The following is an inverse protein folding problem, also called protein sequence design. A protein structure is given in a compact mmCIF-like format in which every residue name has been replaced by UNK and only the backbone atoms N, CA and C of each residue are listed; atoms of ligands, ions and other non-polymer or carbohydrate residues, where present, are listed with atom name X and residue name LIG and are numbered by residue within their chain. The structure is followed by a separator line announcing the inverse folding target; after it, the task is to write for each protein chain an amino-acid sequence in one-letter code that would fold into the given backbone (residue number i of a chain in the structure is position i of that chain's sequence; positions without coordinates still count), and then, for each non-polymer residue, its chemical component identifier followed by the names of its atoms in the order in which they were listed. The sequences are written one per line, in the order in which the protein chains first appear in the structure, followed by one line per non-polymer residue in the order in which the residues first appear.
data_IF_893614040511
#
_entry.id   IF_893614040511
#
_cell.length_a   1.000
_cell.length_b   1.000
_cell.length_c   1.000
_cell.angle_alpha   90.00
_cell.angle_beta   90.00
_cell.angle_gamma   90.00
#
_symmetry.space_group_name_H-M   'P 1'
#
loop_
_entity.id
_entity.type
_entity.pdbx_description
1 polymer ?
#
# COMPACT_ATOMS: atom_id res chain seq x y z
N UNK A 1 18.86 -13.47 -16.33
CA UNK A 1 18.56 -12.80 -16.07
C UNK A 1 18.33 -13.63 -14.23
N UNK A 2 18.97 -12.77 -13.68
CA UNK A 2 19.23 -13.07 -12.53
C UNK A 2 17.95 -12.49 -11.24
N UNK A 3 16.87 -13.62 -11.04
CA UNK A 3 16.02 -13.53 -10.15
C UNK A 3 16.48 -13.52 -8.91
N UNK A 4 16.40 -12.43 -8.30
CA UNK A 4 16.56 -12.31 -6.90
C UNK A 4 15.40 -13.01 -6.14
N UNK A 5 16.22 -13.54 -4.94
CA UNK A 5 15.08 -14.37 -4.44
C UNK A 5 14.38 -13.98 -3.94
N UNK A 6 12.75 -14.59 -3.92
CA UNK A 6 11.52 -13.97 -2.94
C UNK A 6 11.24 -14.90 -2.49
N UNK A 7 10.97 -14.30 -0.79
CA UNK A 7 11.06 -14.22 0.86
C UNK A 7 9.26 -14.67 0.89
N UNK A 8 8.47 -15.50 0.89
CA UNK A 8 7.21 -15.68 1.76
C UNK A 8 7.16 -15.84 3.04
N UNK A 9 6.60 -15.24 3.34
CA UNK A 9 6.61 -15.12 5.11
C UNK A 9 4.97 -14.39 5.42
N UNK A 10 4.75 -16.31 6.26
CA UNK A 10 3.17 -15.81 7.02
C UNK A 10 3.07 -15.75 8.08
N UNK A 11 2.02 -14.83 8.54
CA UNK A 11 2.52 -15.20 10.50
C UNK A 11 1.25 -15.98 10.89
N UNK A 12 1.95 -17.18 11.50
CA UNK A 12 1.23 -18.49 11.96
C UNK A 12 0.46 -18.32 12.65
N UNK A 13 0.50 -17.84 13.57
CA UNK A 13 -0.32 -16.80 14.52
C UNK A 13 -1.82 -16.32 13.89
N UNK A 14 -1.60 -15.34 13.39
CA UNK A 14 -2.93 -15.07 12.49
C UNK A 14 -2.98 -16.42 11.88
N UNK A 15 -2.95 -17.20 10.83
CA UNK A 15 -3.14 -18.09 10.68
C UNK A 15 -4.06 -18.69 11.45
N UNK A 16 -3.56 -19.67 12.46
CA UNK A 16 -4.09 -20.04 13.81
C UNK A 16 -5.44 -19.39 14.07
N UNK A 17 -5.46 -18.30 14.09
CA UNK A 17 -6.88 -17.32 14.26
C UNK A 17 -7.88 -17.21 13.58
N UNK A 18 -7.48 -17.60 12.65
CA UNK A 18 -8.38 -17.70 11.06
C UNK A 18 -8.61 -16.27 11.11
N UNK A 19 -7.88 -15.46 10.81
CA UNK A 19 -7.95 -13.52 10.58
C UNK A 19 -8.32 -13.23 9.05
N UNK A 20 -9.46 -12.96 8.69
CA UNK A 20 -9.96 -13.06 7.25
C UNK A 20 -10.07 -11.10 7.55
N UNK A 21 -9.25 -10.98 6.11
CA UNK A 21 -9.40 -9.37 5.98
C UNK A 21 -10.91 -8.54 5.50
N UNK A 22 -12.17 -9.41 5.41
CA UNK A 22 -13.50 -8.82 5.36
C UNK A 22 -13.93 -8.80 6.67
N UNK A 23 -13.35 -9.44 8.00
CA UNK A 23 -14.33 -9.39 9.09
C UNK A 23 -13.49 -8.20 9.61
N UNK A 24 -12.14 -7.88 9.90
CA UNK A 24 -11.47 -6.90 10.26
C UNK A 24 -10.29 -6.73 9.69
N UNK A 25 -10.85 -5.63 8.68
CA UNK A 25 -9.54 -4.86 8.05
C UNK A 25 -8.23 -4.55 8.98
N UNK A 26 -8.30 -3.90 10.21
CA UNK A 26 -7.75 -3.60 11.11
C UNK A 26 -6.67 -4.54 11.50
N UNK A 27 -7.75 -5.43 12.21
CA UNK A 27 -6.62 -6.86 12.88
C UNK A 27 -5.83 -7.42 11.61
N UNK A 28 -6.61 -7.34 10.38
CA UNK A 28 -5.88 -7.95 9.26
C UNK A 28 -4.50 -7.68 9.41
N UNK A 29 -4.47 -6.29 8.75
CA UNK A 29 -3.28 -5.29 8.53
C UNK A 29 -2.44 -5.40 9.56
N UNK A 30 -3.05 -5.53 11.03
CA UNK A 30 -1.84 -5.52 11.95
C UNK A 30 -1.24 -6.71 12.11
N UNK A 31 -1.99 -7.72 12.07
CA UNK A 31 -1.56 -8.96 12.31
C UNK A 31 -0.44 -9.80 11.30
N UNK A 32 -1.46 -9.58 9.74
CA UNK A 32 -0.96 -10.58 8.94
C UNK A 32 -0.23 -9.70 7.87
N UNK A 33 0.42 -8.28 7.86
CA UNK A 33 1.03 -7.28 7.61
C UNK A 33 2.30 -6.66 8.66
N UNK A 34 1.82 -6.02 9.13
CA UNK A 34 2.91 -4.93 10.19
C UNK A 34 3.10 -6.04 11.21
N UNK A 35 2.95 -7.12 12.03
CA UNK A 35 3.75 -7.95 12.55
C UNK A 35 4.33 -8.99 11.69
N UNK A 36 3.91 -9.68 10.58
CA UNK A 36 4.28 -10.22 9.75
C UNK A 36 6.09 -9.79 9.11
N UNK A 37 5.65 -8.41 8.48
CA UNK A 37 6.62 -7.81 8.34
C UNK A 37 7.92 -8.00 9.43
N UNK A 38 7.42 -7.52 10.75
CA UNK A 38 8.36 -6.81 11.35
C UNK A 38 9.20 -8.59 11.70
N UNK A 39 8.15 -9.65 12.06
CA UNK A 39 9.08 -11.27 12.15
C UNK A 39 10.01 -11.49 10.91
N UNK A 40 9.32 -11.20 9.92
CA UNK A 40 10.15 -11.24 8.59
C UNK A 40 11.77 -10.22 8.27
N UNK A 41 12.07 -9.02 9.14
CA UNK A 41 12.98 -8.77 8.95
C UNK A 41 13.93 -9.22 10.16
N UNK A 42 13.13 -9.65 11.76
CA UNK A 42 14.11 -9.96 12.46
C UNK A 42 14.78 -11.50 12.06
N UNK A 43 13.77 -12.30 11.42
CA UNK A 43 13.88 -13.40 10.94
C UNK A 43 15.44 -13.37 10.05
N UNK A 44 15.24 -13.03 9.17
CA UNK A 44 16.51 -13.01 8.19
C UNK A 44 17.15 -11.76 8.22
N UNK A 45 17.59 -11.09 9.29
CA UNK A 45 18.09 -10.06 9.55
C UNK A 45 18.32 -8.74 8.85
N UNK A 46 17.31 -8.81 7.82
CA UNK A 46 17.33 -7.51 7.39
C UNK A 46 17.59 -6.32 7.61
N UNK A 47 18.50 -5.47 7.26
CA UNK A 47 18.46 -3.99 7.99
C UNK A 47 17.83 -2.91 7.16
N UNK A 48 17.32 -3.21 6.00
CA UNK A 48 16.30 -2.41 4.67
C UNK A 48 15.38 -3.08 4.04
N UNK A 49 14.66 -2.37 3.82
CA UNK A 49 13.49 -2.62 3.41
C UNK A 49 13.07 -1.71 2.44
N UNK A 50 12.95 -1.93 1.05
CA UNK A 50 12.29 -1.05 0.30
C UNK A 50 10.73 -0.86 0.07
N UNK A 51 10.37 0.13 -0.03
CA UNK A 51 8.92 0.67 -0.55
C UNK A 51 8.41 1.11 -1.24
N UNK A 52 7.42 1.29 -1.88
CA UNK A 52 6.96 2.46 -3.39
C UNK A 52 6.22 3.77 -2.46
N UNK A 53 6.46 3.91 -1.46
CA UNK A 53 5.26 5.29 -0.66
C UNK A 53 6.46 6.34 -1.64
N UNK A 54 4.96 7.52 -1.60
CA UNK A 54 5.20 8.00 -1.73
C UNK A 54 4.58 9.63 -1.08
N UNK A 55 5.13 10.74 -0.80
CA UNK A 55 4.97 11.73 -0.11
C UNK A 55 3.41 12.94 -0.82
N UNK A 56 3.17 12.31 -1.99
CA UNK A 56 2.01 13.02 -2.65
C UNK A 56 0.64 11.80 -2.32
N UNK A 57 1.13 10.44 -1.84
CA UNK A 57 0.26 10.19 -1.33
C UNK A 57 -0.83 10.41 -0.43
N UNK A 58 -0.21 10.96 0.91
CA UNK A 58 -0.94 11.34 2.16
C UNK A 58 -0.13 12.06 2.77
N UNK A 59 -0.60 12.92 3.30
CA UNK A 59 0.27 14.00 4.50
C UNK A 59 0.61 13.53 5.61
N UNK A 60 0.46 12.50 5.80
CA UNK A 60 1.20 11.89 7.36
C UNK A 60 2.13 11.43 6.86
N UNK A 61 2.68 11.12 5.13
CA UNK A 61 4.23 11.21 4.45
C UNK A 61 4.91 12.18 4.13
N UNK A 62 3.57 13.46 4.10
CA UNK A 62 5.14 14.64 4.18
C UNK A 62 6.32 14.90 4.78
N UNK A 63 6.77 14.42 5.77
CA UNK A 63 7.64 14.64 7.18
C UNK A 63 8.80 12.71 6.59
N UNK A 64 8.42 11.98 5.71
CA UNK A 64 9.10 11.32 5.73
C UNK A 64 10.30 11.87 4.23
N UNK A 65 11.73 10.65 4.29
CA UNK A 65 12.31 10.63 3.30
C UNK A 65 12.59 9.22 2.68
N UNK A 66 13.65 9.77 1.73
CA UNK A 66 14.05 8.36 0.88
C UNK A 66 14.52 7.79 1.69
N UNK A 67 15.46 7.96 3.16
CA UNK A 67 15.30 6.79 4.00
C UNK A 67 14.90 7.25 5.28
N UNK A 68 14.11 6.08 5.46
CA UNK A 68 12.98 6.57 6.96
C UNK A 68 13.45 5.60 7.86
N UNK A 69 14.33 6.20 9.31
CA UNK A 69 15.00 5.11 9.76
C UNK A 69 14.01 4.77 11.16
N UNK A 70 14.14 3.71 11.58
CA UNK A 70 13.19 2.59 12.56
C UNK A 70 14.44 2.11 13.80
N UNK A 71 14.02 2.79 14.85
CA UNK A 71 14.07 2.06 16.04
C UNK A 71 14.35 0.74 15.89
N UNK A 72 15.36 -0.25 17.30
CA UNK A 72 15.29 -0.97 17.59
C UNK A 72 13.85 -1.94 17.68
N UNK A 73 12.80 -1.15 18.31
CA UNK A 73 11.43 -1.74 17.87
C UNK A 73 10.67 -1.53 16.59
N UNK A 74 11.02 -0.96 15.74
CA UNK A 74 10.97 -0.97 14.28
C UNK A 74 10.11 0.04 14.27
N UNK A 75 9.98 1.34 15.05
CA UNK A 75 9.16 2.42 15.26
C UNK A 75 9.75 3.36 14.37
N UNK A 76 8.80 4.24 13.84
CA UNK A 76 9.77 5.20 13.00
C UNK A 76 9.27 6.84 14.09
N UNK A 77 10.47 7.63 14.15
CA UNK A 77 10.67 8.74 14.92
C UNK A 77 10.84 9.36 13.95
N UNK A 78 10.09 10.99 13.90
CA UNK A 78 9.92 11.59 13.09
C UNK A 78 11.20 12.44 13.30
N UNK A 79 11.44 13.13 14.70
CA UNK A 79 12.48 13.71 15.29
C UNK A 79 13.95 13.42 15.01
N UNK A 80 14.32 12.32 14.49
CA UNK A 80 15.21 11.70 14.15
C UNK A 80 15.56 11.36 12.85
N UNK A 81 14.12 11.74 12.14
CA UNK A 81 14.72 11.95 11.24
C UNK A 81 15.95 13.08 10.08
N UNK A 82 16.64 12.51 9.61
CA UNK A 82 17.77 13.04 8.82
C UNK A 82 17.19 13.94 7.56
N UNK A 83 18.11 14.90 7.63
CA UNK A 83 17.75 15.64 6.05
C UNK A 83 18.35 15.17 4.95
N UNK A 84 17.78 15.18 3.96
CA UNK A 84 18.09 14.97 2.65
C UNK A 84 18.31 16.19 1.54
N UNK A 85 19.03 17.11 2.05
CA UNK A 85 19.86 18.35 1.01
C UNK A 85 20.57 17.83 0.08
N UNK A 86 20.50 18.49 -1.08
CA UNK A 86 21.11 18.27 -2.45
C UNK A 86 21.78 16.64 -2.89
N UNK A 87 20.73 15.95 -2.46
CA UNK A 87 20.99 15.07 -2.55
C UNK A 87 21.93 14.14 -1.97
N UNK A 88 22.41 14.64 -0.70
CA UNK A 88 23.65 14.28 0.23
C UNK A 88 22.42 13.08 1.05
N UNK A 89 23.07 11.45 1.32
CA UNK A 89 22.15 10.72 2.10
C UNK A 89 23.42 10.13 3.34
N UNK A 90 22.68 10.05 4.23
CA UNK A 90 23.29 9.40 5.18
C UNK A 90 22.40 8.18 5.99
N UNK A 91 23.20 7.31 5.57
CA UNK A 91 22.83 5.78 5.90
C UNK A 91 23.26 4.86 6.81
N UNK A 92 23.94 5.22 7.76
CA UNK A 92 24.75 4.89 8.69
C UNK A 92 23.58 4.56 9.84
N UNK A 93 23.46 3.09 10.25
CA UNK A 93 21.96 2.74 11.71
C UNK A 93 23.20 2.33 12.58
N UNK A 94 22.86 2.32 13.76
CA UNK A 94 22.52 1.92 14.81
C UNK A 94 22.76 0.28 15.15
N UNK A 95 23.75 -0.76 15.84
CA UNK A 95 22.76 -1.89 16.04
C UNK A 95 21.63 -1.71 16.58
N UNK A 96 20.42 -3.29 16.04
CA UNK A 96 19.45 -3.04 16.23
C UNK A 96 18.09 -1.99 15.25
N UNK A 97 19.14 -1.15 14.50
CA UNK A 97 18.00 -0.12 13.88
C UNK A 97 18.02 -0.69 12.18
N UNK A 98 17.02 -0.27 11.56
CA UNK A 98 16.97 -0.70 10.43
C UNK A 98 16.48 0.80 9.52
N UNK A 99 15.90 0.63 8.43
CA UNK A 99 15.77 2.00 7.26
C UNK A 99 14.72 1.18 6.45
N UNK A 100 13.77 2.06 5.89
CA UNK A 100 12.68 2.07 5.36
C UNK A 100 13.22 2.49 3.91
N UNK A 101 13.13 2.38 2.89
CA UNK A 101 13.91 3.06 1.49
C UNK A 101 12.54 3.21 0.83
N UNK A 102 12.29 4.33 0.27
CA UNK A 102 11.56 4.97 -0.81
C UNK A 102 11.87 5.62 -1.64
N UNK A 103 12.43 5.16 -2.70
CA UNK A 103 13.04 5.40 -3.75
C UNK A 103 12.07 6.62 -4.65
N UNK A 104 11.12 6.32 -5.12
CA UNK A 104 10.03 6.81 -4.90
C UNK A 104 9.13 8.41 -4.71
N UNK A 105 9.55 8.46 -3.46
CA UNK A 105 9.50 9.35 -2.36
C UNK A 105 8.88 10.50 -2.83
N UNK A 106 9.36 11.41 -3.72
CA UNK A 106 9.43 12.87 -4.38
C UNK A 106 8.30 12.50 -5.73
N UNK A 107 8.04 11.48 -5.96
CA UNK A 107 7.05 11.15 -7.33
C UNK A 107 5.88 11.25 -7.06
N UNK A 108 4.80 12.00 -8.15
CA UNK A 108 3.72 12.33 -8.31
C UNK A 108 3.11 10.65 -9.08
N UNK A 109 1.69 10.50 -8.65
CA UNK A 109 0.81 9.38 -9.34
C UNK A 109 1.21 9.08 -10.63
N UNK A 110 0.98 10.85 -11.12
CA UNK A 110 1.35 10.92 -12.42
C UNK A 110 2.51 10.74 -13.31
N UNK A 111 3.72 11.12 -12.48
CA UNK A 111 4.86 10.55 -13.14
C UNK A 111 5.18 9.18 -13.18
N UNK A 112 4.56 8.34 -11.76
CA UNK A 112 4.55 6.59 -11.83
C UNK A 112 3.76 6.05 -13.39
N UNK A 113 2.67 6.59 -13.54
CA UNK A 113 2.03 6.32 -15.01
C UNK A 113 3.03 6.39 -15.84
N UNK A 114 3.21 8.14 -16.20
CA UNK A 114 4.44 8.49 -17.31
C UNK A 114 5.70 7.39 -17.28
N UNK A 115 6.04 7.34 -16.90
CA UNK A 115 7.39 6.19 -16.43
C UNK A 115 7.20 4.70 -16.53
N UNK A 116 6.15 3.90 -16.21
CA UNK A 116 5.67 3.38 -16.63
C UNK A 116 5.12 3.05 -18.41
N UNK A 117 4.43 4.15 -18.97
CA UNK A 117 4.52 3.96 -20.41
C UNK A 117 5.77 4.04 -20.52
N UNK A 118 6.76 4.94 -20.43
CA UNK A 118 7.84 5.21 -21.69
C UNK A 118 8.77 4.24 -21.12
N UNK A 119 9.30 3.02 -20.27
CA UNK A 119 9.76 1.97 -20.10
C UNK A 119 8.97 0.84 -20.16
N UNK A 120 8.20 0.78 -20.86
CA UNK A 120 7.31 -0.29 -21.13
C UNK A 120 6.91 -1.24 -20.51
N UNK A 121 6.88 -0.56 -19.04
CA UNK A 121 6.73 -1.64 -17.85
C UNK A 121 5.54 -2.75 -17.70
N UNK A 122 5.50 -3.87 -17.49
CA UNK A 122 4.28 -5.09 -17.73
C UNK A 122 3.71 -4.70 -15.96
N UNK A 123 2.46 -4.17 -16.03
CA UNK A 123 1.45 -3.72 -15.15
C UNK A 123 0.88 -5.02 -14.84
N UNK A 124 0.43 -5.20 -13.59
CA UNK A 124 -1.27 -6.10 -13.33
C UNK A 124 -2.68 -5.90 -14.04
N UNK A 125 -3.03 -6.32 -14.85
CA UNK A 125 -4.68 -6.17 -15.39
C UNK A 125 -5.79 -5.44 -14.39
N UNK A 126 -5.51 -5.45 -13.24
CA UNK A 126 -6.65 -4.78 -12.18
C UNK A 126 -6.41 -3.55 -12.36
N UNK A 127 -5.61 -2.86 -12.63
CA UNK A 127 -5.24 -1.27 -13.01
C UNK A 127 -6.04 -0.44 -14.26
N UNK A 128 -6.47 -1.58 -15.21
CA UNK A 128 -7.35 -0.95 -16.14
C UNK A 128 -8.79 -1.43 -16.03
N UNK A 129 -9.46 -0.66 -16.53
CA UNK A 129 -11.44 -0.61 -16.42
C UNK A 129 -11.50 -1.87 -17.17
N UNK A 130 -12.47 -2.92 -16.42
CA UNK A 130 -13.57 -3.99 -16.92
C UNK A 130 -14.43 -4.40 -16.30
N UNK A 131 -15.19 -5.26 -16.77
CA UNK A 131 -16.41 -5.52 -16.54
C UNK A 131 -16.14 -6.41 -14.89
N UNK A 132 -15.96 -5.88 -13.96
CA UNK A 132 -16.34 -7.12 -12.65
C UNK A 132 -17.10 -7.19 -11.61
N UNK A 133 -17.27 -7.96 -11.03
CA UNK A 133 -18.52 -8.24 -9.94
C UNK A 133 -18.12 -7.69 -8.77
N UNK A 134 -18.98 -6.45 -8.45
CA UNK A 134 -18.44 -5.89 -7.10
C UNK A 134 -20.20 -5.63 -6.41
N UNK A 135 -19.39 -5.43 -4.90
CA UNK A 135 -20.45 -4.86 -3.69
C UNK A 135 -20.61 -3.19 -3.38
N UNK A 136 -21.73 -2.77 -3.13
CA UNK A 136 -21.01 -1.47 -2.68
C UNK A 136 -20.76 -1.54 -0.93
N UNK A 137 -20.12 -1.52 -0.09
CA UNK A 137 -19.91 -1.55 1.16
C UNK A 137 -18.71 0.08 1.47
N UNK A 138 -19.99 0.50 2.48
CA UNK A 138 -19.55 1.77 3.71
C UNK A 138 -18.66 2.81 1.88
N UNK A 139 -19.72 3.03 0.81
CA UNK A 139 -19.43 4.11 -0.01
C UNK A 139 -18.12 3.38 -0.42
N UNK A 140 -17.56 2.42 -0.87
CA UNK A 140 -16.42 1.67 -1.14
C UNK A 140 -17.04 0.36 -2.19
N UNK A 141 -16.52 0.89 -3.57
CA UNK A 141 -16.54 -0.38 -4.40
C UNK A 141 -15.80 -2.02 -4.46
N UNK A 142 -16.17 -2.84 -3.72
CA UNK A 142 -14.99 -4.33 -3.72
C UNK A 142 -15.23 -5.09 -4.44
N UNK A 143 -14.58 -5.73 -4.89
CA UNK A 143 -14.42 -6.62 -6.11
C UNK A 143 -14.99 -7.76 -5.33
N UNK A 144 -15.89 -8.46 -6.18
CA UNK A 144 -15.89 -10.56 -5.30
C UNK A 144 -15.42 -11.28 -6.13
N UNK A 145 -14.81 -11.26 -5.64
CA UNK A 145 -13.45 -12.22 -6.13
C UNK A 145 -12.64 -13.37 -5.43
N UNK A 146 -12.48 -13.34 -4.02
CA UNK A 146 -12.10 -13.86 -2.78
C UNK A 146 -12.80 -14.74 -2.33
N UNK A 147 -12.40 -15.70 -2.26
CA UNK A 147 -13.54 -16.74 -1.75
C UNK A 147 -13.69 -16.89 -0.03
N UNK A 148 -13.17 -16.14 0.65
CA UNK A 148 -13.14 -15.65 2.20
C UNK A 148 -13.98 -14.46 2.61
N UNK A 149 -14.50 -13.82 1.34
CA UNK A 149 -15.67 -12.90 1.43
C UNK A 149 -17.07 -13.72 1.66
N UNK A 150 -17.31 -13.18 2.22
CA UNK A 150 -18.51 -13.42 2.69
C UNK A 150 -20.44 -12.40 2.75
N UNK A 151 -21.11 -12.12 1.64
CA UNK A 151 -21.93 -11.55 1.06
C UNK A 151 -22.64 -11.20 2.21
N UNK A 152 -23.14 -10.01 2.61
CA UNK A 152 -24.14 -9.35 3.58
C UNK A 152 -25.77 -9.62 3.21
N UNK A 153 -26.49 -10.14 4.04
CA UNK A 153 -28.38 -10.55 3.61
C UNK A 153 -28.48 -9.37 2.89
N UNK A 154 -29.22 -9.91 1.90
CA UNK A 154 -29.50 -8.73 0.35
C UNK A 154 -28.61 -8.35 -0.35
N UNK A 155 -27.37 -8.85 -0.15
CA UNK A 155 -26.23 -7.88 -1.15
C UNK A 155 -26.11 -9.08 -2.36
N UNK A 156 -26.14 -8.35 -3.63
CA UNK A 156 -26.16 -8.59 -4.91
C UNK A 156 -25.11 -8.35 -5.67
N UNK A 157 -23.95 -9.02 -6.12
CA UNK A 157 -23.05 -8.66 -6.92
C UNK A 157 -23.52 -7.87 -8.05
N UNK A 158 -23.01 -7.10 -8.77
CA UNK A 158 -23.51 -6.57 -9.48
C UNK A 158 -22.31 -5.95 -10.96
N UNK A 159 -22.34 -6.98 -11.99
CA UNK A 159 -21.09 -6.19 -12.72
C UNK A 159 -21.29 -4.50 -13.09
N UNK A 160 -19.81 -4.10 -13.16
CA UNK A 160 -19.55 -2.52 -13.19
C UNK A 160 -18.36 -2.71 -13.68
N UNK A 161 -18.29 -1.80 -14.55
CA UNK A 161 -16.67 -1.54 -15.64
C UNK A 161 -16.30 -0.54 -14.55
N UNK A 162 -14.90 -1.19 -13.66
CA UNK A 162 -14.16 -0.55 -12.38
C UNK A 162 -12.78 -0.97 -12.80
N UNK A 163 -11.64 -0.33 -12.45
CA UNK A 163 -10.00 0.07 -12.45
C UNK A 163 -10.08 0.57 -10.86
N UNK A 164 -8.37 -0.42 -10.26
CA UNK A 164 -8.24 0.09 -9.23
C UNK A 164 -6.62 1.07 -9.47
N UNK A 165 -7.14 2.10 -8.64
CA UNK A 165 -5.56 3.02 -9.14
C UNK A 165 -4.49 2.37 -7.67
N UNK A 166 -4.84 1.61 -6.66
CA UNK A 166 -3.71 1.05 -5.72
C UNK A 166 -3.86 -0.01 -5.41
N UNK A 167 -3.10 -1.13 -5.60
CA UNK A 167 -3.75 -2.01 -4.86
C UNK A 167 -2.65 -3.01 -3.59
N UNK A 168 -2.07 -1.85 -3.05
CA UNK A 168 -1.42 -2.35 -1.44
C UNK A 168 -2.06 -2.85 -0.89
N UNK A 169 -3.03 -2.86 -0.65
CA UNK A 169 -3.41 -3.51 0.30
C UNK A 169 -5.19 -4.54 -0.23
N UNK A 170 -4.88 -4.84 -1.05
CA UNK A 170 -6.22 -5.95 -2.07
C UNK A 170 -5.75 -7.38 -0.36
N UNK A 171 -7.18 -7.94 -0.83
CA UNK A 171 -8.64 -7.76 -1.27
C UNK A 171 -9.44 -6.49 -0.39
N UNK A 172 -8.78 -5.03 0.55
CA UNK A 172 -8.77 -4.35 1.31
C UNK A 172 -8.80 -2.73 0.52
N UNK A 173 -8.45 -2.82 -0.79
CA UNK A 173 -8.65 -1.68 -1.42
C UNK A 173 -9.63 -1.11 -2.04
N UNK A 174 -10.69 -0.54 -2.52
CA UNK A 174 -11.65 -0.30 -3.14
C UNK A 174 -11.56 -0.14 -5.11
N UNK A 175 -12.35 -0.64 -5.51
CA UNK A 175 -11.72 0.07 -7.33
C UNK A 175 -12.68 1.25 -6.69
N UNK A 176 -12.93 2.10 -8.81
CA UNK A 176 -13.20 3.40 -9.22
C UNK A 176 -14.17 2.76 -10.20
N UNK A 177 -15.05 3.48 -10.52
CA UNK A 177 -16.27 3.39 -11.95
C UNK A 177 -15.06 3.87 -12.65
N UNK A 178 -14.66 3.51 -14.19
CA UNK A 178 -13.80 3.73 -15.11
C UNK A 178 -13.52 3.04 -16.38
N UNK A 179 -13.70 3.94 -17.14
CA UNK A 179 -14.05 3.19 -18.59
C UNK A 179 -12.00 3.22 -18.96
N UNK A 180 -11.13 3.63 -18.58
CA UNK A 180 -9.76 3.74 -18.77
C UNK A 180 -8.76 2.36 -18.88
N UNK A 181 -9.26 2.03 -20.43
CA UNK A 181 -8.54 0.49 -20.39
C UNK A 181 -7.38 0.86 -20.96
N UNK A 182 -6.43 1.64 -21.33
CA UNK A 182 -5.30 1.97 -21.65
C UNK A 182 -4.60 2.87 -20.36
N UNK A 183 -3.51 2.70 -20.90
CA UNK A 183 -1.94 3.66 -20.16
C UNK A 183 -2.48 5.23 -20.49
N UNK A 184 -2.75 5.37 -21.86
CA UNK A 184 -3.23 7.06 -21.92
C UNK A 184 -4.45 7.23 -21.62
N UNK A 185 -5.48 6.92 -21.63
CA UNK A 185 -6.88 6.94 -20.54
C UNK A 185 -6.82 7.14 -19.09
N UNK A 186 -5.45 6.17 -18.24
CA UNK A 186 -5.30 6.42 -17.18
C UNK A 186 -4.45 7.28 -16.75
N UNK A 187 -4.23 7.79 -17.71
CA UNK A 187 -3.03 9.17 -17.65
C UNK A 187 -4.01 10.44 -17.44
N UNK A 188 -4.44 10.57 -18.54
CA UNK A 188 -5.38 11.31 -18.87
C UNK A 188 -7.01 11.84 -17.58
N UNK A 189 -6.81 10.40 -17.26
CA UNK A 189 -8.16 10.50 -16.07
C UNK A 189 -7.58 11.05 -14.78
N UNK A 190 -6.41 10.26 -14.39
CA UNK A 190 -4.99 10.63 -13.30
C UNK A 190 -4.56 12.56 -13.55
N UNK A 191 -4.44 13.30 -14.69
CA UNK A 191 -4.61 14.55 -14.79
C UNK A 191 -5.35 15.40 -14.61
N UNK A 192 -6.77 14.43 -14.86
CA UNK A 192 -7.96 15.13 -14.59
C UNK A 192 -8.38 15.17 -12.71
N UNK A 193 -8.07 14.44 -12.16
CA UNK A 193 -8.28 14.00 -11.06
C UNK A 193 -7.60 14.81 -9.97
N UNK A 194 -8.66 15.56 -8.70
CA UNK A 194 -8.11 16.18 -7.87
C UNK A 194 -8.07 15.65 -6.76
N UNK A 195 -8.81 14.18 -6.49
CA UNK A 195 -8.53 13.55 -5.23
C UNK A 195 -7.15 12.23 -5.60
N UNK A 196 -6.82 12.11 -3.87
CA UNK A 196 -5.46 11.14 -4.07
C UNK A 196 -6.05 9.47 -4.14
N UNK A 197 -5.15 9.19 -4.80
CA UNK A 197 -5.17 7.72 -4.93
C UNK A 197 -5.95 6.92 -3.73
N UNK A 198 -5.20 6.90 -3.19
CA UNK A 198 -5.52 6.43 -1.08
C UNK A 198 -7.25 6.86 -1.31
N UNK A 199 -7.85 7.48 -1.69
CA UNK A 199 -9.61 7.96 -0.87
C UNK A 199 -10.73 6.37 -1.22
N UNK A 200 -9.97 5.35 -2.08
CA UNK A 200 -10.15 4.20 -2.33
C UNK A 200 -9.79 3.25 -1.71
N UNK A 201 -8.97 3.41 -0.41
CA UNK A 201 -8.66 1.90 0.78
C UNK A 201 -9.80 2.07 2.02
N UNK A 202 -10.62 1.57 1.94
CA UNK A 202 -11.46 1.21 2.88
C UNK A 202 -10.57 0.98 4.18
N UNK A 203 -9.54 0.66 4.47
CA UNK A 203 -8.40 0.36 5.70
C UNK A 203 -8.31 1.80 5.83
N UNK A 204 -8.43 2.82 5.23
CA UNK A 204 -8.06 4.45 6.12
C UNK A 204 -8.97 5.41 6.33
N UNK A 205 -10.93 4.46 6.13
CA UNK A 205 -11.46 5.25 6.68
C UNK A 205 -11.65 4.37 8.03
N UNK A 206 -11.43 3.92 8.46
CA UNK A 206 -11.92 2.93 10.19
C UNK A 206 -10.76 3.68 11.21
N UNK A 207 -10.00 5.17 10.83
CA UNK A 207 -9.32 5.45 11.97
C UNK A 207 -9.25 6.70 11.85
N UNK A 208 -9.42 7.55 11.02
CA UNK A 208 -8.86 9.23 10.83
C UNK A 208 -7.93 9.50 10.02
N UNK A 209 -7.52 10.82 10.18
CA UNK A 209 -6.38 11.26 9.68
C UNK A 209 -5.34 11.23 10.53
N UNK A 210 -5.14 10.54 11.33
CA UNK A 210 -4.04 9.84 12.52
C UNK A 210 -3.57 8.33 12.39
N UNK A 211 -4.69 7.76 11.57
CA UNK A 211 -4.25 6.02 11.59
C UNK A 211 -3.00 5.83 10.92
N UNK A 212 -2.54 6.59 9.75
CA UNK A 212 -0.83 5.90 9.40
C UNK A 212 -0.03 6.58 10.37
N UNK A 213 -0.12 7.64 11.18
CA UNK A 213 0.98 8.31 11.45
C UNK A 213 1.03 7.68 13.12
N UNK A 214 0.35 6.57 13.22
CA UNK A 214 -0.38 5.47 14.19
C UNK A 214 1.03 4.49 13.78
N UNK A 215 0.35 4.08 12.43
CA UNK A 215 0.74 2.47 11.75
C UNK A 215 2.31 2.89 11.90
N UNK A 216 3.10 4.02 11.39
CA UNK A 216 4.32 4.40 11.42
C UNK A 216 5.05 3.87 12.64
N UNK A 217 4.39 4.55 13.68
CA UNK A 217 4.73 4.47 15.18
C UNK A 217 4.71 2.90 15.25
N UNK A 218 3.61 1.93 15.23
CA UNK A 218 3.84 0.96 15.58
C UNK A 218 5.13 -0.67 14.51
N UNK A 219 4.89 0.17 13.17
CA UNK A 219 6.32 -0.23 12.52
C UNK A 219 5.92 -0.42 10.90
N UNK A 220 4.59 -0.53 10.78
CA UNK A 220 4.14 -0.16 9.74
C UNK A 220 4.92 0.59 8.30
N UNK A 221 4.82 0.16 7.14
CA UNK A 221 5.73 1.45 6.21
C UNK A 221 5.12 2.43 5.86
#
# INVERSE_FOLDING_TARGET
TCALPIFEYINQDGVKQGINPFDSGSAYTDIMKTQALKQALKKYGFTAAFGGGRRDEEKSRAKERIFSFRNAEQAWDPKNQRPEMWKLYNTEINKGESIRVFPISNWTETDIWQYIKRENIPIVPLYFAKERPVVYRDGNIIMVDDDRMRLNPGEEPQMKKVRFRTLGCYPLTGGIESDAETLDEIIDETLSSVESERTTRVIDSDGGAASMEKRKREGYF
#
